data_IF_261809362736
#
_entry.id   IF_261809362736
#
_cell.length_a   1.000
_cell.length_b   1.000
_cell.length_c   1.000
_cell.angle_alpha   90.00
_cell.angle_beta   90.00
_cell.angle_gamma   90.00
#
_symmetry.space_group_name_H-M   'P 1'
#
loop_
_entity.id
_entity.type
_entity.pdbx_description
1 polymer ?
#
# COMPACT_ATOMS: atom_id res chain seq x y z
N UNK A 1 6.37 36.56 6.58
CA UNK A 1 6.48 37.56 4.96
C UNK A 1 5.88 36.58 3.78
N UNK A 2 4.94 37.07 3.57
CA UNK A 2 4.19 35.73 2.27
C UNK A 2 4.77 36.07 0.83
N UNK A 3 5.94 35.26 0.69
CA UNK A 3 6.50 35.68 -0.73
C UNK A 3 5.48 35.55 -1.73
N UNK A 4 6.12 36.64 -2.94
CA UNK A 4 4.94 37.09 -3.98
C UNK A 4 4.55 36.51 -5.05
N UNK A 5 3.84 35.93 -4.98
CA UNK A 5 2.45 35.11 -6.50
C UNK A 5 3.63 35.85 -7.72
N UNK A 6 4.53 35.58 -8.29
CA UNK A 6 5.17 36.19 -9.39
C UNK A 6 4.43 35.55 -10.59
N UNK A 7 3.66 35.85 -11.67
CA UNK A 7 3.45 35.26 -13.39
C UNK A 7 5.33 34.24 -13.19
N UNK A 8 5.78 34.77 -13.44
CA UNK A 8 6.93 34.34 -13.70
C UNK A 8 8.09 32.72 -13.26
N UNK A 9 7.76 33.17 -11.86
CA UNK A 9 7.55 31.83 -10.85
C UNK A 9 7.11 30.41 -11.40
N UNK A 10 5.16 30.75 -11.55
CA UNK A 10 4.29 29.69 -12.02
C UNK A 10 4.71 29.52 -12.92
N UNK A 11 5.27 30.45 -14.19
CA UNK A 11 5.43 29.76 -15.26
C UNK A 11 6.74 28.64 -15.79
N UNK A 12 8.05 29.29 -14.88
CA UNK A 12 9.14 28.25 -15.00
C UNK A 12 8.52 27.04 -13.76
N UNK A 13 7.75 26.85 -13.03
CA UNK A 13 7.59 25.73 -12.08
C UNK A 13 6.65 24.86 -13.26
N UNK A 14 5.47 25.62 -14.21
CA UNK A 14 4.69 24.86 -14.96
C UNK A 14 5.74 24.00 -15.92
N UNK A 15 6.64 24.64 -16.12
CA UNK A 15 7.87 24.20 -17.67
C UNK A 15 8.38 22.83 -16.60
N UNK A 16 9.08 23.05 -15.61
CA UNK A 16 10.03 22.24 -14.89
C UNK A 16 9.28 20.85 -14.34
N UNK A 17 7.80 21.23 -14.14
CA UNK A 17 7.13 19.99 -14.03
C UNK A 17 6.97 19.09 -15.30
N UNK A 18 6.36 20.30 -16.38
CA UNK A 18 6.37 19.32 -17.92
C UNK A 18 7.23 18.88 -18.71
N UNK A 19 8.71 19.22 -18.07
CA UNK A 19 10.44 18.71 -18.76
C UNK A 19 9.97 17.16 -18.32
N UNK A 20 9.92 17.01 -16.60
CA UNK A 20 10.36 15.90 -16.12
C UNK A 20 9.30 15.03 -16.57
N UNK A 21 7.53 15.48 -16.64
CA UNK A 21 6.90 14.61 -16.95
C UNK A 21 6.91 13.97 -18.63
N UNK A 22 7.64 14.75 -19.54
CA UNK A 22 8.03 14.57 -20.63
C UNK A 22 9.35 13.76 -20.69
N UNK A 23 10.31 13.73 -19.88
CA UNK A 23 11.23 12.53 -19.68
C UNK A 23 10.26 11.52 -19.64
N UNK A 24 9.89 11.56 -18.21
CA UNK A 24 9.36 9.85 -17.72
C UNK A 24 8.40 9.76 -18.79
N UNK A 25 7.92 10.26 -19.78
CA UNK A 25 7.16 9.78 -20.81
C UNK A 25 8.30 9.27 -21.65
N UNK A 26 9.03 9.27 -21.62
CA UNK A 26 10.06 9.12 -23.16
C UNK A 26 10.45 7.77 -22.70
N UNK A 27 11.33 7.37 -21.25
CA UNK A 27 11.29 6.35 -20.36
C UNK A 27 10.30 5.25 -19.75
N UNK A 28 9.13 5.34 -19.96
CA UNK A 28 8.20 4.73 -19.95
C UNK A 28 7.97 3.79 -21.06
N UNK A 29 8.37 4.54 -22.29
CA UNK A 29 8.09 3.67 -23.98
C UNK A 29 9.22 2.98 -23.92
N UNK A 30 10.45 2.66 -22.96
CA UNK A 30 11.47 1.94 -23.14
C UNK A 30 11.19 1.09 -22.18
N UNK A 31 11.10 0.95 -20.75
CA UNK A 31 10.34 0.60 -19.66
C UNK A 31 9.25 -0.74 -20.52
N UNK A 32 8.41 -0.38 -21.25
CA UNK A 32 6.96 -1.28 -21.54
C UNK A 32 7.81 -2.16 -22.71
N UNK A 33 8.64 -2.18 -23.14
CA UNK A 33 9.30 -2.82 -24.02
C UNK A 33 10.64 -3.91 -23.52
N UNK A 34 10.77 -3.28 -22.51
CA UNK A 34 12.30 -3.97 -21.60
C UNK A 34 11.60 -5.28 -21.43
N UNK A 35 13.10 -6.33 -20.79
CA UNK A 35 12.75 -7.67 -20.90
C UNK A 35 12.37 -7.56 -19.36
N UNK A 36 11.89 -9.06 -18.96
CA UNK A 36 12.23 -9.55 -17.01
C UNK A 36 13.71 -9.24 -16.84
N UNK A 37 14.73 -9.76 -17.40
CA UNK A 37 16.04 -9.38 -17.10
C UNK A 37 16.14 -8.13 -16.72
N UNK A 38 16.06 -6.86 -17.76
CA UNK A 38 16.69 -5.81 -17.90
C UNK A 38 16.11 -4.71 -16.58
N UNK A 39 14.67 -5.04 -16.05
CA UNK A 39 13.83 -4.59 -15.14
C UNK A 39 14.69 -5.29 -14.08
N UNK A 40 14.88 -6.60 -14.04
CA UNK A 40 15.54 -7.16 -12.70
C UNK A 40 16.99 -6.54 -11.98
N UNK A 41 17.27 -6.42 -13.56
CA UNK A 41 19.35 -5.90 -13.25
C UNK A 41 18.95 -4.51 -12.73
N UNK A 42 17.77 -4.03 -13.55
CA UNK A 42 17.79 -2.61 -12.88
C UNK A 42 17.48 -2.86 -10.91
N UNK A 43 16.83 -3.21 -10.46
CA UNK A 43 16.77 -3.45 -9.43
C UNK A 43 17.65 -3.64 -8.73
N UNK A 44 18.64 -4.57 -9.30
CA UNK A 44 19.91 -4.96 -8.37
C UNK A 44 21.12 -3.67 -8.73
N UNK A 45 20.95 -3.31 -9.63
CA UNK A 45 21.80 -2.12 -10.01
C UNK A 45 21.46 -0.64 -9.27
N UNK A 46 20.49 -0.45 -8.40
CA UNK A 46 20.14 0.35 -7.63
C UNK A 46 20.49 -0.02 -6.09
N UNK A 47 19.74 -1.95 -5.93
CA UNK A 47 20.19 -1.70 -4.83
C UNK A 47 22.03 -1.92 -4.24
N UNK A 48 22.66 -2.13 -5.09
CA UNK A 48 24.03 -1.78 -5.13
C UNK A 48 24.38 -0.15 -5.03
N UNK A 49 23.70 0.34 -5.54
CA UNK A 49 24.12 2.00 -5.42
C UNK A 49 23.84 2.24 -4.22
N UNK A 50 22.56 1.86 -3.74
CA UNK A 50 22.27 2.18 -2.21
C UNK A 50 23.63 1.80 -1.15
N UNK A 51 23.75 0.47 -1.07
CA UNK A 51 24.55 -0.05 -0.29
C UNK A 51 26.10 0.89 -0.32
N UNK A 52 26.37 0.88 -1.46
CA UNK A 52 27.77 1.23 -1.46
C UNK A 52 28.25 3.00 -1.25
N UNK A 53 26.72 3.10 -1.55
CA UNK A 53 26.77 5.17 -0.55
C UNK A 53 26.53 5.28 0.58
N UNK A 54 26.49 3.95 1.55
CA UNK A 54 26.20 3.65 3.33
C UNK A 54 25.65 5.16 3.77
N UNK A 55 24.50 5.27 3.23
CA UNK A 55 23.30 6.92 3.54
C UNK A 55 22.71 5.99 4.97
N UNK A 56 23.03 6.72 5.94
CA UNK A 56 22.21 6.67 6.84
C UNK A 56 20.66 7.10 7.00
N UNK A 57 20.42 7.78 5.87
CA UNK A 57 18.89 8.24 5.36
C UNK A 57 18.04 6.91 4.76
N UNK A 58 19.10 5.89 3.95
CA UNK A 58 18.70 4.45 3.35
C UNK A 58 19.28 2.89 4.16
N UNK A 59 18.20 2.44 4.76
CA UNK A 59 18.26 1.52 5.66
C UNK A 59 18.96 0.45 4.70
N UNK A 60 19.54 -0.97 5.04
CA UNK A 60 19.89 -2.03 3.81
C UNK A 60 18.91 -2.75 4.03
N UNK A 61 17.84 -2.67 4.59
CA UNK A 61 16.47 -3.31 4.32
C UNK A 61 15.77 -2.56 3.52
N UNK A 62 16.03 -1.43 2.73
CA UNK A 62 15.45 -1.11 1.44
C UNK A 62 16.12 -1.79 0.18
N UNK A 63 17.51 -1.90 0.17
CA UNK A 63 18.28 -2.70 -0.79
C UNK A 63 18.19 -3.72 -0.80
N UNK A 64 17.84 -4.94 0.26
CA UNK A 64 17.40 -5.87 0.72
C UNK A 64 15.73 -6.52 -0.18
N UNK A 65 15.15 -5.61 -0.18
CA UNK A 65 13.48 -5.59 -0.53
C UNK A 65 13.56 -4.78 -2.43
N UNK A 66 14.41 -3.83 -2.54
CA UNK A 66 14.59 -4.16 -4.10
C UNK A 66 15.07 -5.51 -4.73
N UNK A 67 16.03 -6.19 -3.95
CA UNK A 67 16.58 -7.62 -5.04
C UNK A 67 15.32 -8.46 -4.29
N UNK A 68 15.04 -8.47 -3.47
CA UNK A 68 13.28 -9.47 -3.03
C UNK A 68 12.36 -9.02 -4.71
N UNK A 69 12.07 -7.89 -4.63
CA UNK A 69 11.08 -7.52 -5.89
C UNK A 69 11.82 -8.28 -7.09
N UNK A 70 12.91 -8.06 -7.54
CA UNK A 70 13.61 -8.44 -8.72
C UNK A 70 13.74 -10.21 -8.45
N UNK A 71 13.74 -10.98 -7.25
CA UNK A 71 13.43 -12.19 -7.43
C UNK A 71 11.99 -12.49 -7.71
N UNK A 72 10.63 -11.92 -7.84
CA UNK A 72 9.52 -11.95 -8.14
C UNK A 72 9.43 -12.03 -9.60
N UNK A 73 8.20 -13.09 -9.34
CA UNK A 73 7.68 -13.36 -10.99
C UNK A 73 6.93 -11.99 -11.50
N UNK A 74 7.54 -12.41 -13.14
CA UNK A 74 7.09 -11.19 -13.63
C UNK A 74 5.40 -10.91 -13.76
N UNK A 75 5.10 -10.02 -13.93
CA UNK A 75 3.60 -9.30 -13.98
C UNK A 75 3.12 -9.15 -15.61
N UNK A 76 4.32 -8.77 -16.20
CA UNK A 76 3.93 -8.50 -17.77
C UNK A 76 4.08 -9.84 -18.35
N UNK A 77 2.86 -9.70 -19.83
CA UNK A 77 3.34 -9.99 -20.73
C UNK A 77 2.23 -11.39 -20.15
N UNK A 78 1.77 -11.66 -19.26
CA UNK A 78 0.62 -12.59 -18.46
C UNK A 78 -0.55 -12.57 -19.23
N UNK A 79 -1.11 -13.91 -19.94
CA UNK A 79 -2.54 -13.86 -20.24
C UNK A 79 -3.72 -13.73 -19.26
N UNK A 80 -4.45 -13.11 -18.71
CA UNK A 80 -5.62 -13.08 -18.10
C UNK A 80 -6.68 -13.49 -18.73
N UNK A 81 -7.37 -13.45 -20.05
CA UNK A 81 -8.29 -14.49 -20.69
C UNK A 81 -7.67 -14.77 -21.73
N UNK A 82 -8.36 -15.45 -21.96
CA UNK A 82 -8.18 -16.18 -24.17
C UNK A 82 -9.35 -16.59 -24.26
N UNK A 83 -9.82 -16.00 -25.35
CA UNK A 83 -11.03 -16.25 -26.35
C UNK A 83 -11.09 -16.48 -27.83
N UNK A 84 -11.63 -17.57 -28.03
CA UNK A 84 -11.64 -17.21 -29.59
C UNK A 84 -13.72 -16.81 -30.47
N UNK A 85 -12.46 -16.16 -31.53
CA UNK A 85 -13.49 -15.43 -31.77
C UNK A 85 -14.44 -15.96 -32.97
N UNK A 86 -15.80 -15.68 -32.65
CA UNK A 86 -16.50 -16.49 -34.51
C UNK A 86 -15.94 -16.51 -35.47
N UNK A 87 -15.24 -15.87 -36.33
CA UNK A 87 -14.16 -15.86 -37.20
C UNK A 87 -13.10 -16.40 -37.52
N UNK A 88 -12.68 -16.97 -36.42
CA UNK A 88 -11.54 -17.89 -35.94
C UNK A 88 -9.93 -17.71 -34.98
N UNK A 89 -10.23 -16.25 -34.89
CA UNK A 89 -9.47 -15.11 -34.24
C UNK A 89 -9.11 -15.73 -32.92
N UNK A 90 -7.98 -15.61 -32.78
CA UNK A 90 -7.47 -15.35 -31.25
C UNK A 90 -7.27 -14.61 -30.49
N UNK A 91 -8.41 -13.89 -29.20
CA UNK A 91 -8.05 -12.91 -28.35
C UNK A 91 -7.47 -13.33 -27.26
N UNK A 92 -6.34 -12.39 -26.90
CA UNK A 92 -5.54 -12.23 -25.39
C UNK A 92 -5.39 -11.17 -24.65
N UNK A 93 -6.43 -10.98 -23.14
CA UNK A 93 -6.10 -10.39 -22.37
C UNK A 93 -4.69 -10.10 -21.57
N UNK A 94 -3.53 -9.15 -22.02
CA UNK A 94 -2.58 -9.20 -21.42
C UNK A 94 -2.30 -8.45 -20.32
N UNK A 95 -1.27 -8.70 -19.33
CA UNK A 95 -0.68 -6.93 -18.29
C UNK A 95 0.07 -6.85 -19.41
N UNK A 96 0.17 -5.44 -18.84
CA UNK A 96 0.96 -4.20 -19.47
C UNK A 96 0.94 -2.72 -18.53
N UNK A 97 2.36 -2.83 -18.70
CA UNK A 97 2.56 -1.47 -17.83
C UNK A 97 1.32 -0.49 -18.03
N UNK A 98 1.11 0.19 -16.80
CA UNK A 98 -0.17 1.40 -17.02
C UNK A 98 0.83 2.63 -17.63
N UNK A 99 2.25 2.86 -17.33
CA UNK A 99 2.88 4.08 -17.85
C UNK A 99 3.96 5.05 -17.12
N UNK A 100 3.41 6.31 -16.72
CA UNK A 100 4.17 7.16 -15.84
C UNK A 100 3.25 7.28 -14.80
N UNK A 101 3.68 6.87 -13.30
CA UNK A 101 3.12 6.87 -12.34
C UNK A 101 3.31 8.14 -11.41
N UNK A 102 2.99 9.03 -10.69
CA UNK A 102 3.26 10.08 -9.57
C UNK A 102 2.93 9.64 -8.63
N UNK A 103 3.53 9.31 -7.23
CA UNK A 103 4.29 9.14 -6.06
C UNK A 103 4.36 10.71 -5.30
N UNK A 104 3.15 10.96 -4.41
CA UNK A 104 2.96 12.02 -3.43
C UNK A 104 3.50 11.41 -2.01
N UNK A 105 4.51 12.05 -1.46
CA UNK A 105 4.51 11.73 -0.15
C UNK A 105 5.26 12.18 0.68
N UNK A 106 4.84 11.93 2.63
CA UNK A 106 4.91 12.78 3.44
C UNK A 106 5.98 12.11 4.65
N UNK A 107 6.36 10.96 4.35
CA UNK A 107 7.25 10.24 5.10
C UNK A 107 8.82 10.50 4.70
N UNK A 108 9.55 9.88 5.17
CA UNK A 108 10.63 9.50 5.44
C UNK A 108 11.36 9.37 3.81
N UNK A 109 11.91 9.50 2.88
CA UNK A 109 12.72 9.50 1.51
C UNK A 109 12.60 7.35 1.25
N UNK A 110 13.48 7.20 2.25
CA UNK A 110 13.62 5.66 2.39
C UNK A 110 12.40 4.95 2.14
N UNK A 111 11.19 5.04 2.64
CA UNK A 111 10.12 4.59 2.90
C UNK A 111 9.41 4.43 1.28
N UNK A 112 9.63 5.56 0.43
CA UNK A 112 9.35 5.60 -1.22
C UNK A 112 10.00 4.33 -1.68
N UNK A 113 11.18 3.69 -1.21
CA UNK A 113 11.87 2.59 -2.16
C UNK A 113 10.93 1.33 -2.32
N UNK A 114 10.33 1.46 -1.10
CA UNK A 114 9.49 -0.05 -1.20
C UNK A 114 8.17 -0.06 -1.88
N UNK A 115 8.02 1.14 -2.69
CA UNK A 115 7.41 1.18 -3.74
C UNK A 115 7.57 1.02 -5.02
N UNK A 116 9.11 1.70 -4.93
CA UNK A 116 9.75 1.62 -5.97
C UNK A 116 10.30 0.76 -6.89
N UNK A 117 10.47 -0.46 -5.89
CA UNK A 117 10.39 -1.83 -6.69
C UNK A 117 9.47 -2.37 -7.23
N UNK A 118 7.70 -2.41 -6.80
CA UNK A 118 7.06 -2.92 -7.93
C UNK A 118 7.11 -1.88 -8.47
N UNK A 119 6.90 -0.79 -9.13
CA UNK A 119 6.88 0.17 -9.88
C UNK A 119 7.65 -0.45 -10.78
N UNK A 120 8.86 -0.12 -11.08
CA UNK A 120 9.86 -0.35 -11.95
C UNK A 120 9.94 -2.13 -12.50
N UNK A 121 9.46 -3.38 -11.73
CA UNK A 121 8.90 -4.30 -11.75
C UNK A 121 8.17 -4.41 -12.99
N UNK A 122 7.01 -3.54 -12.68
CA UNK A 122 6.16 -3.48 -13.55
C UNK A 122 5.76 -2.64 -14.53
N UNK A 123 7.27 -2.20 -14.86
CA UNK A 123 7.58 -1.13 -16.26
C UNK A 123 6.42 -0.27 -16.27
N UNK A 124 7.20 0.56 -14.93
CA UNK A 124 6.12 2.30 -14.95
C UNK A 124 7.79 3.31 -14.47
N UNK A 125 7.68 4.11 -15.01
CA UNK A 125 7.87 5.27 -14.72
C UNK A 125 7.72 5.96 -13.61
N UNK A 126 8.44 6.93 -12.79
CA UNK A 126 7.89 7.03 -11.24
C UNK A 126 8.23 9.08 -11.55
N UNK A 127 7.15 9.80 -11.18
CA UNK A 127 7.25 10.68 -10.79
C UNK A 127 7.24 10.81 -9.19
N UNK A 128 7.81 11.25 -8.78
CA UNK A 128 8.17 11.30 -6.77
C UNK A 128 8.47 12.95 -6.47
N UNK A 129 7.11 13.22 -5.55
CA UNK A 129 7.25 14.41 -5.25
C UNK A 129 6.99 14.37 -3.64
N UNK A 130 7.94 14.72 -3.02
CA UNK A 130 8.51 14.47 -1.53
C UNK A 130 7.52 15.79 -1.05
N UNK A 131 7.35 15.91 0.25
CA UNK A 131 6.89 17.23 1.40
C UNK A 131 8.18 17.99 1.47
N UNK A 132 7.80 19.61 1.56
CA UNK A 132 8.96 20.34 1.63
C UNK A 132 9.95 20.00 2.14
N UNK A 133 9.76 19.49 3.61
CA UNK A 133 10.83 19.28 4.49
C UNK A 133 11.52 18.36 4.42
N UNK A 134 10.99 17.00 3.51
CA UNK A 134 11.83 15.96 2.80
C UNK A 134 12.08 16.43 1.79
N UNK A 135 12.60 17.07 0.93
CA UNK A 135 12.92 17.21 -0.48
C UNK A 135 14.42 17.24 -1.05
N UNK A 136 15.19 17.23 0.23
CA UNK A 136 16.66 17.55 -0.21
C UNK A 136 16.89 15.77 0.51
N UNK A 137 17.02 14.98 1.61
CA UNK A 137 16.69 13.85 1.52
C UNK A 137 16.22 13.08 0.46
N UNK A 138 14.82 13.50 -0.35
CA UNK A 138 14.51 12.81 -1.45
C UNK A 138 15.49 13.04 -2.62
N UNK A 139 15.97 14.28 -3.25
CA UNK A 139 16.90 14.53 -3.91
C UNK A 139 18.17 13.37 -4.11
N UNK A 140 18.75 13.76 -2.97
CA UNK A 140 20.02 12.35 -2.80
C UNK A 140 19.55 11.34 -2.83
N UNK A 141 18.25 10.68 -2.58
CA UNK A 141 18.06 9.42 -2.71
C UNK A 141 17.53 8.86 -3.56
N UNK A 142 17.10 10.32 -4.80
CA UNK A 142 16.94 10.01 -6.18
C UNK A 142 18.07 9.79 -7.05
N UNK A 143 18.93 10.85 -6.72
CA UNK A 143 20.30 11.22 -7.24
C UNK A 143 20.83 9.13 -7.39
N UNK A 144 20.96 8.93 -6.21
CA UNK A 144 21.35 7.33 -6.21
C UNK A 144 20.60 6.27 -7.07
N UNK A 145 19.50 6.61 -7.15
CA UNK A 145 18.37 5.49 -8.08
C UNK A 145 18.88 5.95 -9.28
N UNK A 146 18.94 7.25 -10.22
CA UNK A 146 19.17 7.14 -11.32
C UNK A 146 20.79 7.03 -11.58
N UNK A 147 21.70 7.10 -10.54
CA UNK A 147 23.15 6.78 -10.74
C UNK A 147 23.27 5.02 -11.03
N UNK A 148 22.62 4.25 -10.40
CA UNK A 148 21.73 2.95 -10.34
C UNK A 148 21.54 2.39 -11.84
N UNK A 149 20.56 3.24 -12.11
CA UNK A 149 19.82 2.76 -13.60
C UNK A 149 20.82 3.47 -14.67
N UNK A 150 21.85 4.41 -14.03
CA UNK A 150 22.33 4.27 -15.55
C UNK A 150 23.44 3.33 -15.62
N UNK A 151 24.09 2.45 -15.17
CA UNK A 151 24.37 1.20 -15.37
C UNK A 151 23.56 0.14 -15.89
N UNK A 152 22.75 0.42 -16.25
CA UNK A 152 21.80 -0.30 -17.25
C UNK A 152 21.27 0.33 -18.36
N UNK A 153 20.59 -0.95 -18.73
CA UNK A 153 19.46 -0.24 -20.58
C UNK A 153 18.00 0.39 -20.12
N UNK A 154 17.93 0.13 -18.32
CA UNK A 154 17.10 1.22 -18.28
C UNK A 154 17.31 2.95 -17.97
N UNK A 155 16.45 3.65 -18.76
CA UNK A 155 16.73 5.11 -18.46
C UNK A 155 16.72 5.73 -17.62
N UNK A 156 17.70 6.46 -17.10
CA UNK A 156 17.72 7.06 -15.61
C UNK A 156 16.31 8.06 -15.39
N UNK A 157 16.13 8.62 -16.38
CA UNK A 157 14.50 9.02 -16.78
C UNK A 157 13.48 8.54 -16.28
N UNK A 158 13.91 7.33 -16.10
CA UNK A 158 12.57 6.39 -15.20
C UNK A 158 12.03 6.71 -13.83
N UNK A 159 12.61 7.31 -13.10
CA UNK A 159 12.73 8.27 -11.74
C UNK A 159 13.04 9.56 -11.85
N UNK A 160 12.25 10.29 -11.71
CA UNK A 160 11.84 11.64 -11.79
C UNK A 160 11.48 12.24 -10.11
N UNK A 161 12.41 13.31 -10.10
CA UNK A 161 12.08 14.20 -8.32
C UNK A 161 11.13 15.47 -8.98
N UNK A 162 9.87 15.84 -8.62
CA UNK A 162 9.20 17.35 -9.26
C UNK A 162 9.87 17.85 -7.93
N UNK A 163 10.58 18.79 -8.20
CA UNK A 163 10.77 20.42 -6.57
C UNK A 163 9.23 20.33 -6.19
N UNK A 164 9.66 20.49 -5.11
CA UNK A 164 8.27 20.56 -3.91
C UNK A 164 8.29 22.06 -3.32
N UNK A 165 9.76 22.85 -3.77
CA UNK A 165 9.67 24.55 -3.11
C UNK A 165 8.87 25.63 -3.72
N UNK A 166 7.98 25.31 -4.90
CA UNK A 166 6.38 25.72 -5.45
C UNK A 166 5.06 25.13 -4.69
N UNK A 167 4.31 25.24 -3.78
CA UNK A 167 2.94 24.31 -4.01
C UNK A 167 2.20 24.32 -5.57
N UNK A 168 2.53 25.06 -6.36
CA UNK A 168 1.80 24.82 -7.92
C UNK A 168 2.51 23.83 -8.86
N UNK A 169 3.68 23.65 -8.19
CA UNK A 169 4.09 22.22 -8.84
C UNK A 169 3.30 21.00 -8.51
N UNK A 170 2.54 20.27 -7.12
CA UNK A 170 1.64 19.45 -6.88
C UNK A 170 0.78 20.27 -7.42
N UNK A 171 -0.16 20.88 -7.78
CA UNK A 171 -1.17 21.57 -8.67
C UNK A 171 -1.25 20.98 -9.94
N UNK A 172 0.13 21.46 -10.88
CA UNK A 172 0.23 20.71 -12.26
C UNK A 172 0.36 19.23 -12.31
N UNK A 173 0.85 18.65 -11.38
CA UNK A 173 0.69 17.29 -11.20
C UNK A 173 -0.62 16.34 -11.46
N UNK A 174 -0.98 16.84 -10.52
CA UNK A 174 -2.37 16.45 -10.13
C UNK A 174 -3.22 16.55 -10.93
N UNK A 175 -3.01 17.53 -12.17
CA UNK A 175 -4.12 18.18 -12.69
C UNK A 175 -3.57 17.54 -14.55
N UNK A 176 -2.07 16.94 -14.61
CA UNK A 176 -1.90 16.71 -15.62
C UNK A 176 -2.70 15.42 -16.24
N UNK A 177 -3.63 15.36 -16.49
CA UNK A 177 -4.35 14.07 -17.34
C UNK A 177 -3.90 13.83 -18.46
N UNK A 178 -3.47 12.87 -18.75
CA UNK A 178 -3.73 12.51 -19.94
C UNK A 178 -1.63 12.31 -20.65
N UNK A 179 -0.63 13.12 -19.52
CA UNK A 179 0.49 12.94 -19.04
C UNK A 179 1.08 12.08 -18.02
N UNK A 180 0.05 11.70 -17.38
CA UNK A 180 0.44 11.20 -16.23
C UNK A 180 -0.89 10.29 -16.24
N UNK A 181 -0.49 8.80 -15.57
CA UNK A 181 -1.17 8.12 -15.72
C UNK A 181 -2.32 7.57 -14.19
N UNK A 182 -1.34 7.63 -13.14
CA UNK A 182 -1.86 7.23 -11.85
C UNK A 182 -1.35 7.89 -10.99
N UNK A 183 -1.76 8.36 -10.03
CA UNK A 183 -1.16 9.38 -8.87
C UNK A 183 -1.49 8.16 -7.69
N UNK A 184 -0.62 8.28 -6.67
CA UNK A 184 -0.33 7.76 -5.75
C UNK A 184 -0.18 8.51 -4.53
N UNK A 185 -0.99 9.19 -3.97
CA UNK A 185 -0.64 10.07 -2.70
C UNK A 185 -0.65 9.10 -1.09
N UNK A 186 0.56 9.00 -0.61
CA UNK A 186 0.77 8.62 0.31
C UNK A 186 1.14 9.93 1.47
N UNK A 187 0.15 10.45 1.64
CA UNK A 187 0.45 11.47 2.50
C UNK A 187 -0.53 11.77 3.56
N UNK A 188 -0.57 12.50 4.51
CA UNK A 188 -1.71 12.39 5.72
C UNK A 188 -3.28 12.99 5.34
N UNK A 189 -4.49 12.75 6.37
CA UNK A 189 -5.61 12.86 6.07
C UNK A 189 -5.56 14.42 5.09
N UNK A 190 -5.17 15.28 5.60
CA UNK A 190 -5.72 16.85 6.03
C UNK A 190 -5.15 17.03 4.72
N UNK A 191 -4.02 16.86 3.70
CA UNK A 191 -3.34 16.85 2.40
C UNK A 191 -3.78 15.56 1.26
N UNK A 192 -4.65 14.85 1.53
CA UNK A 192 -5.18 13.66 0.67
C UNK A 192 -6.77 14.62 0.92
N UNK A 193 -7.46 14.77 1.87
CA UNK A 193 -8.74 15.43 1.68
C UNK A 193 -8.99 16.02 0.44
N UNK A 194 -7.68 17.36 0.51
CA UNK A 194 -7.40 18.39 -0.71
C UNK A 194 -7.04 18.02 -1.94
N UNK A 195 -6.31 16.83 -2.26
CA UNK A 195 -6.12 16.26 -3.58
C UNK A 195 -6.53 15.76 -3.95
N UNK A 196 -7.42 14.91 -3.33
CA UNK A 196 -8.85 13.57 -3.94
C UNK A 196 -9.79 14.88 -4.87
N UNK A 197 -10.54 15.66 -4.32
CA UNK A 197 -11.57 16.56 -5.15
C UNK A 197 -10.70 17.19 -6.11
N UNK A 198 -9.35 18.06 -5.87
CA UNK A 198 -8.64 18.76 -6.86
C UNK A 198 -7.93 17.95 -8.35
N UNK A 199 -7.76 16.19 -8.31
CA UNK A 199 -7.24 15.61 -9.45
C UNK A 199 -8.03 15.26 -10.19
N UNK A 200 -7.68 15.80 -11.80
CA UNK A 200 -7.84 14.72 -12.50
C UNK A 200 -7.85 13.77 -13.12
N UNK A 201 -6.15 13.75 -12.29
CA UNK A 201 -5.30 12.25 -12.78
C UNK A 201 -6.06 10.96 -11.87
N UNK A 202 -6.15 9.78 -12.86
CA UNK A 202 -6.57 8.96 -12.11
C UNK A 202 -5.64 8.46 -10.79
N UNK A 203 -6.53 8.07 -9.65
CA UNK A 203 -5.76 7.94 -8.39
C UNK A 203 -6.42 6.76 -7.68
N UNK A 204 -5.35 6.25 -6.94
CA UNK A 204 -5.09 5.11 -6.01
C UNK A 204 -5.18 5.50 -4.41
N UNK A 205 -6.84 5.62 -4.16
CA UNK A 205 -6.66 5.47 -2.41
C UNK A 205 -5.80 4.97 -1.52
N UNK A 206 -4.83 4.98 -1.13
CA UNK A 206 -4.17 4.58 -0.26
C UNK A 206 -4.55 5.22 1.22
N UNK A 207 -5.18 4.20 2.38
CA UNK A 207 -5.60 4.59 3.39
C UNK A 207 -4.86 3.80 4.48
N UNK A 208 -4.01 4.66 6.09
CA UNK A 208 -4.07 3.50 6.64
C UNK A 208 -4.96 2.55 7.14
N UNK A 209 -4.75 1.36 6.95
CA UNK A 209 -5.80 0.44 7.88
C UNK A 209 -5.97 0.42 9.35
N UNK A 210 -7.37 0.79 9.44
CA UNK A 210 -8.35 0.33 10.59
C UNK A 210 -8.26 -1.44 10.55
N UNK A 211 -7.99 -2.21 11.69
CA UNK A 211 -8.14 -3.59 11.31
C UNK A 211 -8.63 -3.84 12.81
N UNK A 212 -9.68 -4.89 12.98
CA UNK A 212 -10.84 -5.63 13.07
C UNK A 212 -10.27 -7.26 13.37
N UNK A 213 -10.26 -7.30 14.77
CA UNK A 213 -10.12 -8.91 15.10
C UNK A 213 -11.08 -9.73 16.17
N UNK A 214 -11.80 -10.58 15.42
CA UNK A 214 -13.08 -10.86 15.70
C UNK A 214 -12.32 -12.35 16.41
N UNK A 215 -13.30 -12.44 17.94
CA UNK A 215 -12.46 -13.26 18.51
C UNK A 215 -14.06 -14.09 19.09
N UNK A 216 -14.27 -15.10 18.54
CA UNK A 216 -15.64 -16.23 18.71
C UNK A 216 -15.32 -17.54 19.61
N UNK A 217 -16.96 -17.31 19.85
CA UNK A 217 -16.75 -18.51 21.05
C UNK A 217 -15.76 -19.62 21.25
N UNK A 218 -15.54 -20.23 19.64
CA UNK A 218 -14.50 -21.14 19.75
C UNK A 218 -13.01 -20.78 19.20
N UNK A 219 -12.89 -19.59 19.97
CA UNK A 219 -11.73 -18.91 19.33
C UNK A 219 -9.88 -19.71 20.19
N UNK A 220 -9.58 -19.77 19.59
CA UNK A 220 -7.79 -20.37 20.80
C UNK A 220 -7.26 -19.50 20.79
N UNK A 221 -7.46 -19.14 22.40
CA UNK A 221 -6.72 -18.47 23.76
C UNK A 221 -5.51 -18.27 23.11
N UNK A 222 -4.54 -18.98 22.70
CA UNK A 222 -3.52 -18.84 22.53
C UNK A 222 -2.76 -17.86 21.56
N UNK A 223 -3.68 -18.46 20.01
CA UNK A 223 -3.55 -17.94 19.12
C UNK A 223 -4.05 -16.69 19.01
N UNK A 224 -5.16 -16.36 19.36
CA UNK A 224 -5.81 -14.89 19.97
C UNK A 224 -4.44 -14.16 20.62
N UNK A 225 -3.95 -14.34 21.68
CA UNK A 225 -2.74 -13.70 22.30
C UNK A 225 -1.63 -13.78 21.49
N UNK A 226 -1.27 -14.37 20.76
CA UNK A 226 -0.14 -14.26 20.12
C UNK A 226 -0.65 -12.67 18.89
N UNK A 227 -1.80 -13.18 18.11
CA UNK A 227 -1.94 -12.47 16.73
C UNK A 227 -1.99 -11.23 17.02
N UNK A 228 -2.74 -10.63 18.62
CA UNK A 228 -2.86 -9.24 19.64
C UNK A 228 -1.74 -8.80 19.04
N UNK A 229 -0.73 -9.54 20.03
CA UNK A 229 0.79 -9.25 20.46
C UNK A 229 1.51 -8.57 19.26
N UNK A 230 1.35 -9.71 18.34
CA UNK A 230 2.05 -9.10 16.44
C UNK A 230 1.78 -8.09 16.20
N UNK A 231 0.13 -7.75 16.17
CA UNK A 231 -0.22 -6.77 15.72
C UNK A 231 0.37 -5.22 15.93
N UNK A 232 -0.09 -5.67 17.32
CA UNK A 232 0.55 -4.26 18.46
C UNK A 232 2.34 -4.02 18.58
N UNK A 233 2.78 -4.57 18.42
CA UNK A 233 4.34 -4.78 18.52
C UNK A 233 5.16 -4.69 17.47
N UNK A 234 4.37 -4.84 16.31
CA UNK A 234 5.59 -4.61 14.91
C UNK A 234 5.59 -3.33 14.64
N UNK A 235 6.17 -2.60 13.67
CA UNK A 235 6.73 -1.05 13.17
C UNK A 235 5.94 -0.64 12.83
N UNK A 236 5.32 0.40 12.62
CA UNK A 236 4.09 1.12 12.58
C UNK A 236 4.95 1.34 10.96
N UNK A 237 3.20 1.11 9.75
CA UNK A 237 3.78 0.99 8.13
C UNK A 237 3.92 -0.21 7.65
N UNK A 238 4.16 -1.45 8.45
CA UNK A 238 3.62 -2.57 7.95
C UNK A 238 2.15 -3.00 7.19
N UNK A 239 1.44 -2.00 7.42
CA UNK A 239 -0.28 -1.69 7.31
C UNK A 239 -0.79 -2.86 7.89
N UNK A 240 -0.66 -4.01 8.93
CA UNK A 240 -1.71 -5.04 9.55
C UNK A 240 -1.46 -4.58 10.74
N UNK A 241 -2.24 -3.58 11.27
CA UNK A 241 -2.83 -2.94 12.68
C UNK A 241 -3.79 -3.63 12.78
N UNK A 242 -4.06 -4.05 13.86
CA UNK A 242 -5.46 -4.47 15.30
C UNK A 242 -5.32 -3.22 15.62
N UNK A 243 -6.37 -2.37 15.54
CA UNK A 243 -6.96 -0.92 16.38
C UNK A 243 -7.98 -1.97 17.27
N UNK A 244 -8.58 -2.62 17.18
CA UNK A 244 -9.68 -2.95 18.06
C UNK A 244 -9.82 -4.37 18.24
N UNK A 245 -10.58 -5.01 19.35
CA UNK A 245 -10.93 -6.61 18.94
C UNK A 245 -12.32 -6.72 19.80
N UNK A 246 -12.89 -7.43 19.15
CA UNK A 246 -14.34 -7.98 19.24
C UNK A 246 -14.32 -9.21 20.01
N UNK A 247 -14.80 -9.57 21.00
CA UNK A 247 -14.93 -10.80 22.02
C UNK A 247 -16.13 -11.27 22.23
N UNK A 248 -16.55 -12.18 22.12
CA UNK A 248 -17.41 -13.32 22.38
C UNK A 248 -17.74 -13.21 23.44
N UNK A 249 -18.96 -13.16 23.86
CA UNK A 249 -19.29 -12.90 25.64
C UNK A 249 -18.85 -14.42 26.34
N UNK A 250 -19.04 -15.40 25.99
CA UNK A 250 -18.99 -16.71 26.41
C UNK A 250 -17.54 -17.05 26.56
N UNK A 251 -16.68 -16.15 26.04
CA UNK A 251 -14.90 -16.65 26.34
C UNK A 251 -14.60 -15.13 26.92
N UNK A 252 -15.21 -14.17 27.04
CA UNK A 252 -14.81 -12.73 27.65
C UNK A 252 -14.23 -13.15 29.02
N UNK A 253 -14.96 -13.74 29.56
CA UNK A 253 -14.14 -13.64 31.44
C UNK A 253 -13.40 -14.79 31.19
N UNK A 254 -12.77 -15.32 30.93
CA UNK A 254 -11.37 -16.20 30.52
C UNK A 254 -10.37 -15.67 29.40
N UNK A 255 -10.59 -14.86 28.66
CA UNK A 255 -9.75 -14.32 27.62
C UNK A 255 -9.37 -13.33 27.68
N UNK A 256 -10.43 -12.18 28.41
CA UNK A 256 -9.89 -10.88 28.80
C UNK A 256 -8.54 -10.73 29.92
N UNK A 257 -8.96 -11.39 30.94
CA UNK A 257 -7.55 -10.87 32.16
C UNK A 257 -6.48 -11.81 31.18
N UNK A 258 -6.40 -12.97 30.55
CA UNK A 258 -5.33 -13.63 29.98
C UNK A 258 -4.22 -12.39 28.88
N UNK A 259 -5.73 -11.68 28.01
CA UNK A 259 -5.11 -10.43 26.88
C UNK A 259 -4.15 -9.50 28.06
N UNK A 260 -5.20 -9.04 29.19
CA UNK A 260 -4.51 -8.18 29.99
C UNK A 260 -3.02 -8.08 30.65
N UNK A 261 -2.61 -9.15 30.37
CA UNK A 261 -1.45 -9.72 31.14
C UNK A 261 -0.37 -9.81 30.23
N UNK A 262 -0.61 -10.69 29.01
CA UNK A 262 0.78 -10.20 27.89
C UNK A 262 0.39 -8.62 27.42
N UNK A 263 -0.21 -7.75 27.60
CA UNK A 263 -0.76 -6.33 26.91
C UNK A 263 -0.12 -5.25 27.78
N UNK A 264 -0.26 -5.26 28.92
CA UNK A 264 0.58 -4.62 29.99
C UNK A 264 2.24 -4.70 29.81
N UNK A 265 2.68 -6.32 29.90
CA UNK A 265 4.14 -6.76 29.64
C UNK A 265 4.35 -6.00 28.59
N UNK A 266 3.68 -5.78 27.33
CA UNK A 266 4.02 -5.02 26.00
C UNK A 266 3.94 -3.75 25.86
N UNK A 267 3.21 -2.77 27.52
CA UNK A 267 3.17 -1.67 27.46
C UNK A 267 1.94 -0.83 26.32
N UNK A 268 0.83 -1.75 26.10
CA UNK A 268 0.13 -1.45 25.57
C UNK A 268 -1.06 -1.15 26.17
N UNK A 269 -1.65 0.07 25.98
CA UNK A 269 -3.08 0.75 26.91
C UNK A 269 -4.46 0.47 26.16
N UNK A 270 -5.30 -0.24 26.77
CA UNK A 270 -6.49 -1.05 26.52
C UNK A 270 -7.09 0.08 27.66
N UNK A 271 -8.82 -0.07 26.25
CA UNK A 271 -9.96 0.89 26.51
C UNK A 271 -11.04 -0.62 25.89
N UNK A 272 -12.01 -0.45 26.85
CA UNK A 272 -12.93 -1.13 26.52
C UNK A 272 -14.29 -0.44 26.44
N UNK A 273 -15.03 -1.20 25.88
CA UNK A 273 -16.68 -1.16 25.82
C UNK A 273 -17.36 -1.21 27.28
N UNK A 274 -18.32 -0.92 28.02
CA UNK A 274 -19.22 -1.20 29.06
C UNK A 274 -19.11 -2.71 29.71
N UNK A 275 -19.18 -3.43 28.46
CA UNK A 275 -19.20 -5.13 29.13
C UNK A 275 -17.57 -5.17 29.07
N UNK A 276 -16.81 -5.12 28.40
CA UNK A 276 -15.56 -5.17 28.33
C UNK A 276 -14.85 -4.80 29.68
N UNK A 277 -15.15 -3.89 30.22
CA UNK A 277 -14.56 -3.00 31.59
C UNK A 277 -15.14 -3.46 32.28
N UNK A 278 -16.38 -4.63 32.73
CA UNK A 278 -17.55 -5.20 33.38
C UNK A 278 -16.62 -6.15 33.98
N UNK A 279 -15.19 -6.59 33.11
CA UNK A 279 -15.21 -7.79 33.40
C UNK A 279 -13.32 -7.44 33.77
N UNK A 280 -13.13 -5.92 33.32
CA UNK A 280 -11.73 -5.89 33.45
C UNK A 280 -11.98 -4.03 34.20
N UNK A 281 -11.92 -4.04 35.41
CA UNK A 281 -12.52 -2.65 36.05
C UNK A 281 -11.41 -1.81 35.77
N UNK A 282 -10.14 -2.14 35.28
CA UNK A 282 -9.12 -1.15 35.35
C UNK A 282 -8.69 -0.65 33.99
N UNK A 283 -9.43 -0.96 33.09
CA UNK A 283 -9.17 -0.41 31.65
C UNK A 283 -9.88 0.30 31.65
N UNK A 284 -9.93 1.72 30.76
CA UNK A 284 -10.35 2.95 30.63
C UNK A 284 -11.15 2.84 29.86
N UNK A 285 -12.25 3.62 29.69
CA UNK A 285 -13.90 3.72 28.78
C UNK A 285 -13.73 4.32 27.28
N UNK A 286 -14.21 2.91 26.28
CA UNK A 286 -14.35 3.54 25.07
C UNK A 286 -15.58 4.71 24.83
N UNK A 287 -15.54 6.07 24.10
CA UNK A 287 -16.19 6.78 23.79
C UNK A 287 -16.95 6.71 22.62
N UNK A 288 -17.85 6.60 22.35
CA UNK A 288 -18.50 6.21 20.68
C UNK A 288 -17.74 7.05 19.56
N UNK A 289 -16.87 8.13 19.72
CA UNK A 289 -16.18 8.51 18.35
C UNK A 289 -14.87 8.08 18.42
N UNK A 290 -14.53 6.79 19.19
CA UNK A 290 -13.24 6.46 19.91
C UNK A 290 -12.88 4.92 18.74
N UNK A 291 -14.47 4.62 18.40
CA UNK A 291 -14.79 3.55 17.38
C UNK A 291 -14.27 3.88 15.97
N UNK A 292 -14.39 5.29 15.15
CA UNK A 292 -14.24 5.57 13.95
C UNK A 292 -12.65 6.11 13.90
N UNK A 293 -12.02 6.16 15.47
CA UNK A 293 -10.21 6.83 14.77
C UNK A 293 -9.84 6.01 14.65
N UNK A 294 -8.21 5.90 14.12
CA UNK A 294 -7.55 5.14 13.65
C UNK A 294 -6.21 5.12 15.22
N UNK A 295 -5.92 4.75 15.93
CA UNK A 295 -5.09 4.88 16.99
C UNK A 295 -3.57 4.41 16.81
N UNK A 296 -3.37 5.31 17.68
CA UNK A 296 -1.77 4.89 17.28
C UNK A 296 -1.06 3.81 17.74
N UNK A 297 0.38 3.55 17.52
CA UNK A 297 0.95 2.09 18.29
C UNK A 297 0.79 1.93 19.66
N UNK A 298 0.41 0.68 19.90
CA UNK A 298 0.20 0.44 21.91
C UNK A 298 -1.24 1.31 22.22
N UNK A 299 -2.10 1.59 21.45
CA UNK A 299 -3.66 1.71 21.92
C UNK A 299 -4.68 0.64 21.14
N UNK A 300 -5.38 -0.15 22.21
CA UNK A 300 -5.95 -0.65 21.92
C UNK A 300 -7.51 -0.69 22.20
N UNK A 301 -8.54 -0.96 21.73
CA UNK A 301 -9.82 -0.99 22.02
C UNK A 301 -10.41 -2.46 21.69
N UNK A 302 -10.96 -2.89 22.62
CA UNK A 302 -11.72 -4.18 23.02
C UNK A 302 -13.43 -3.58 23.06
N UNK A 303 -14.35 -4.75 22.63
CA UNK A 303 -15.56 -4.66 22.88
C UNK A 303 -15.98 -6.23 23.17
N UNK A 304 -16.95 -6.34 23.75
CA UNK A 304 -17.39 -7.88 24.10
C UNK A 304 -19.12 -7.68 22.91
N UNK A 305 -19.05 -8.64 22.24
CA UNK A 305 -20.14 -8.44 21.24
C UNK A 305 -21.14 -9.72 21.29
N UNK A 306 -22.37 -9.34 21.15
CA UNK A 306 -23.18 -10.67 21.38
C UNK A 306 -23.00 -11.63 20.33
N UNK A 307 -22.04 -12.13 19.71
CA UNK A 307 -21.49 -12.79 18.46
C UNK A 307 -21.56 -12.58 17.00
N UNK A 308 -21.37 -13.46 16.21
CA UNK A 308 -20.77 -13.21 14.69
C UNK A 308 -21.82 -11.57 14.22
N UNK A 309 -22.95 -11.64 13.77
CA UNK A 309 -23.69 -10.88 13.52
C UNK A 309 -23.61 -9.27 13.81
N UNK A 310 -23.08 -9.05 15.50
CA UNK A 310 -22.96 -7.74 15.81
C UNK A 310 -21.67 -7.48 15.17
N UNK A 311 -20.42 -8.39 15.64
CA UNK A 311 -19.17 -8.28 15.09
C UNK A 311 -19.05 -7.95 13.63
N UNK A 312 -20.02 -8.29 13.08
CA UNK A 312 -20.01 -7.88 11.27
C UNK A 312 -20.48 -6.56 11.43
N UNK A 313 -21.48 -5.88 12.06
CA UNK A 313 -22.36 -4.73 12.07
C UNK A 313 -21.23 -3.87 12.41
N UNK A 314 -20.59 -4.23 13.49
CA UNK A 314 -19.42 -3.04 14.11
C UNK A 314 -18.44 -2.99 13.04
N UNK A 315 -17.40 -3.78 12.24
CA UNK A 315 -16.88 -3.74 11.64
C UNK A 315 -17.40 -2.96 10.28
N UNK A 316 -18.94 -3.26 9.90
CA UNK A 316 -19.12 -2.58 8.71
C UNK A 316 -19.21 -1.23 8.88
N UNK A 317 -19.51 -0.62 10.44
CA UNK A 317 -19.71 1.10 10.70
C UNK A 317 -18.40 1.62 11.23
N UNK A 318 -17.30 1.28 11.17
CA UNK A 318 -16.10 1.17 12.01
C UNK A 318 -14.87 0.70 11.19
N UNK A 319 -14.64 -0.37 10.54
CA UNK A 319 -13.87 -0.50 9.91
C UNK A 319 -12.81 0.61 8.41
N UNK A 320 -12.39 0.41 7.82
CA UNK A 320 -11.30 0.94 6.67
C UNK A 320 -11.96 0.23 5.51
N UNK A 321 -12.37 -0.76 5.77
CA UNK A 321 -11.86 -2.40 4.49
C UNK A 321 -10.71 -2.55 4.34
N UNK A 322 -9.65 -1.87 4.89
CA UNK A 322 -8.20 -2.72 5.11
C UNK A 322 -7.77 -4.44 5.33
N UNK A 323 -8.12 -4.73 6.37
CA UNK A 323 -8.00 -5.95 6.62
C UNK A 323 -8.54 -6.42 7.91
N UNK A 324 -9.51 -7.24 7.88
CA UNK A 324 -10.46 -8.05 9.13
C UNK A 324 -9.99 -9.09 9.23
N UNK A 325 -10.11 -9.54 10.71
CA UNK A 325 -9.68 -11.00 10.99
C UNK A 325 -10.33 -11.49 11.90
N UNK A 326 -10.51 -13.11 12.02
CA UNK A 326 -11.96 -13.64 12.54
C UNK A 326 -10.29 -15.14 13.37
N UNK A 327 -11.00 -15.80 14.38
CA UNK A 327 -10.44 -16.54 15.19
C UNK A 327 -11.28 -17.48 15.61
N UNK A 328 -11.52 -18.82 14.98
CA UNK A 328 -12.76 -19.47 14.98
C UNK A 328 -12.44 -21.11 14.82
N UNK A 329 -12.90 -22.17 16.07
CA UNK A 329 -13.23 -23.38 15.65
C UNK A 329 -14.16 -23.23 14.51
N UNK A 330 -15.35 -22.66 14.52
CA UNK A 330 -16.87 -23.51 13.39
C UNK A 330 -16.37 -22.80 12.32
N UNK A 331 -16.33 -23.96 11.21
CA UNK A 331 -15.76 -23.44 9.75
C UNK A 331 -17.47 -22.59 8.96
N UNK A 332 -18.50 -22.78 9.86
CA UNK A 332 -19.45 -21.98 9.43
C UNK A 332 -19.37 -20.64 9.30
N UNK A 333 -18.91 -20.48 10.62
CA UNK A 333 -18.94 -18.89 11.47
C UNK A 333 -17.72 -18.32 10.67
N UNK A 334 -16.55 -18.96 10.31
CA UNK A 334 -15.34 -18.61 9.04
C UNK A 334 -15.79 -18.09 7.89
N UNK A 335 -16.70 -19.14 7.31
CA UNK A 335 -17.17 -19.08 5.87
C UNK A 335 -18.02 -17.52 5.77
N UNK A 336 -18.95 -17.25 7.11
CA UNK A 336 -19.81 -16.95 6.81
C UNK A 336 -19.46 -15.59 7.40
N UNK A 337 -17.75 -15.16 7.81
CA UNK A 337 -17.31 -13.88 7.98
C UNK A 337 -16.71 -13.45 6.75
N UNK A 338 -16.40 -14.19 6.26
CA UNK A 338 -15.57 -14.24 4.94
C UNK A 338 -16.57 -13.59 4.00
N UNK A 339 -17.55 -14.14 3.99
CA UNK A 339 -18.77 -13.62 2.66
C UNK A 339 -19.27 -12.46 3.14
N UNK A 340 -19.65 -12.01 4.44
CA UNK A 340 -20.31 -10.83 4.91
C UNK A 340 -19.05 -9.41 4.60
N UNK A 341 -17.99 -9.57 5.45
CA UNK A 341 -17.28 -8.82 5.39
C UNK A 341 -16.44 -8.10 4.17
N UNK A 342 -16.98 -6.96 3.96
CA UNK A 342 -16.05 -5.95 3.07
C UNK A 342 -15.09 -5.77 3.25
N UNK A 343 -13.78 -6.56 3.43
CA UNK A 343 -12.33 -5.77 3.30
C UNK A 343 -11.42 -6.01 2.67
N UNK A 344 -10.29 -5.65 2.02
CA UNK A 344 -9.59 -5.52 0.97
C UNK A 344 -8.66 -7.07 1.19
N UNK A 345 -8.48 -7.57 2.52
CA UNK A 345 -7.53 -8.88 3.63
C UNK A 345 -8.57 -9.27 4.30
N UNK A 346 -8.92 -10.54 4.38
CA UNK A 346 -9.70 -11.61 5.42
C UNK A 346 -8.87 -12.11 5.63
N UNK A 347 -8.45 -12.26 7.14
CA UNK A 347 -7.61 -13.85 7.89
C UNK A 347 -8.76 -14.68 8.48
N UNK A 348 -8.45 -15.93 8.43
CA UNK A 348 -8.93 -16.50 9.30
C UNK A 348 -7.63 -17.94 10.13
N UNK A 349 -8.04 -17.83 11.50
CA UNK A 349 -7.21 -18.13 12.00
C UNK A 349 -5.50 -18.12 12.02
N UNK A 350 -5.33 -17.33 11.25
CA UNK A 350 -3.60 -17.35 10.64
C UNK A 350 -3.70 -15.71 10.90
N UNK A 351 -1.75 -15.46 11.25
CA UNK A 351 -0.99 -14.27 11.99
C UNK A 351 -1.27 -13.46 10.66
N UNK A 352 -1.19 -11.86 10.96
CA UNK A 352 -0.81 -11.07 9.37
C UNK A 352 0.75 -11.10 9.55
N UNK A 353 0.84 -11.45 9.14
CA UNK A 353 2.73 -11.81 8.43
C UNK A 353 3.09 -11.44 7.00
N UNK A 354 3.87 -10.68 6.86
CA UNK A 354 4.42 -10.24 5.60
C UNK A 354 5.87 -10.86 5.07
N UNK A 355 4.93 -11.86 4.96
CA UNK A 355 6.04 -13.43 4.50
C UNK A 355 6.46 -13.41 3.16
N UNK A 356 5.53 -12.48 2.12
CA UNK A 356 6.07 -11.90 0.63
C UNK A 356 6.30 -10.87 0.53
N UNK A 357 7.06 -10.41 -0.58
CA UNK A 357 7.36 -9.07 -0.93
C UNK A 357 5.68 -8.35 -1.32
N UNK A 358 5.09 -9.35 -1.90
CA UNK A 358 3.69 -8.72 -1.76
C UNK A 358 3.19 -8.19 -0.48
N UNK A 359 2.37 -8.74 0.62
CA UNK A 359 2.80 -8.62 1.87
C UNK A 359 3.02 -7.65 2.95
N UNK A 360 4.35 -7.48 1.98
CA UNK A 360 5.22 -6.41 2.80
C UNK A 360 5.22 -4.65 2.19
N UNK A 361 4.34 -4.84 1.05
CA UNK A 361 3.55 -3.76 0.91
C UNK A 361 3.28 -2.57 1.82
N UNK A 362 3.98 -1.40 1.62
CA UNK A 362 3.81 -0.53 2.64
C UNK A 362 1.96 0.16 1.94
N UNK A 363 1.70 -0.18 0.96
CA UNK A 363 0.88 0.59 0.22
C UNK A 363 -0.48 -0.37 -0.04
N UNK A 364 -1.28 -0.17 0.51
CA UNK A 364 -2.48 -0.81 0.56
C UNK A 364 -3.98 0.05 0.87
N UNK A 365 -4.40 -0.58 -1.32
CA UNK A 365 -5.77 0.39 -1.73
C UNK A 365 -6.89 -0.27 -0.75
N UNK A 366 -7.84 0.48 -0.26
CA UNK A 366 -8.87 -0.01 0.58
C UNK A 366 -10.09 0.25 -0.50
N UNK A 367 -9.48 1.01 -1.63
CA UNK A 367 -10.70 1.17 -2.83
C UNK A 367 -11.89 -0.29 -3.39
N UNK A 368 -12.82 0.11 -3.48
CA UNK A 368 -13.74 -1.04 -4.20
C UNK A 368 -13.40 -1.45 -5.35
N UNK A 369 -13.29 -0.76 -6.20
CA UNK A 369 -12.29 -1.04 -7.96
C UNK A 369 -10.57 -1.60 -7.47
N UNK A 370 -10.66 -2.03 -8.34
CA UNK A 370 -9.48 -2.37 -8.41
C UNK A 370 -8.00 -1.25 -8.81
N UNK A 371 -6.99 -1.53 -8.15
CA UNK A 371 -6.49 -2.25 -7.62
C UNK A 371 -6.99 -1.97 -5.90
N UNK A 372 -6.92 -3.14 -5.45
CA UNK A 372 -7.86 -3.39 -3.68
C UNK A 372 -6.61 -4.72 -3.41
N UNK A 373 -6.37 -4.16 -2.08
CA UNK A 373 -5.35 -4.63 -1.10
C UNK A 373 -3.98 -4.49 -1.69
N UNK A 374 -3.25 -5.36 -1.27
CA UNK A 374 -1.48 -4.67 -1.17
C UNK A 374 -1.46 -4.67 -2.42
N UNK A 375 -0.33 -3.12 -3.06
CA UNK A 375 0.04 -2.86 -3.88
C UNK A 375 1.25 -3.81 -4.26
N UNK A 376 1.54 -4.72 -5.30
CA UNK A 376 2.67 -5.38 -5.71
C UNK A 376 2.55 -5.36 -6.97
N UNK A 377 4.08 -5.63 -8.21
CA UNK A 377 4.20 -5.45 -9.23
C UNK A 377 2.71 -5.72 -10.57
N UNK A 378 2.03 -6.95 -9.76
CA UNK A 378 0.80 -7.30 -10.60
C UNK A 378 -0.49 -5.81 -10.56
N UNK A 379 -0.78 -5.54 -9.74
CA UNK A 379 -1.49 -4.61 -9.02
C UNK A 379 -1.49 -3.26 -9.59
N UNK A 380 -0.12 -2.64 -10.77
CA UNK A 380 0.61 -1.84 -10.83
C UNK A 380 1.08 -1.90 -12.40
N UNK A 381 -0.31 -2.86 -12.81
CA UNK A 381 -0.38 -3.31 -14.30
C UNK A 381 -1.67 -3.05 -14.59
N UNK A 382 -2.03 -2.36 -15.73
CA UNK A 382 -3.06 -2.58 -16.96
C UNK A 382 -2.80 -3.48 -17.76
N UNK A 383 -4.70 -3.41 -18.34
CA UNK A 383 -4.53 -4.59 -19.51
C UNK A 383 -4.85 -4.60 -21.00
N UNK A 384 -4.37 -5.49 -22.04
CA UNK A 384 -4.41 -4.95 -23.16
C UNK A 384 -4.60 -6.02 -23.83
N UNK A 385 -5.78 -5.91 -24.77
CA UNK A 385 -6.84 -7.42 -25.78
C UNK A 385 -5.51 -7.15 -27.16
N UNK A 386 -5.31 -8.48 -27.22
CA UNK A 386 -4.42 -8.36 -28.55
C UNK A 386 -5.15 -9.79 -29.25
N UNK A 387 -5.69 -9.34 -30.74
CA UNK A 387 -6.17 -10.16 -31.31
C UNK A 387 -5.60 -10.33 -32.63
N UNK A 388 -5.33 -12.13 -32.82
CA UNK A 388 -4.51 -12.68 -34.12
C UNK A 388 -5.58 -13.54 -34.74
N UNK A 389 -5.07 -13.63 -36.03
CA UNK A 389 -6.10 -14.34 -36.95
C UNK A 389 -5.51 -15.69 -36.74
N UNK A 390 -6.01 -16.67 -36.74
CA UNK A 390 -5.61 -18.25 -35.91
C UNK A 390 -4.18 -18.81 -36.65
N UNK A 391 -3.52 -18.36 -37.43
CA UNK A 391 -2.29 -18.52 -37.85
C UNK A 391 -1.35 -17.96 -36.73
N UNK A 392 -0.45 -18.83 -36.50
CA UNK A 392 0.49 -18.30 -35.53
C UNK A 392 1.74 -17.69 -36.07
N UNK A 393 1.75 -16.08 -35.90
CA UNK A 393 2.33 -15.49 -35.30
C UNK A 393 3.13 -15.40 -34.72
N UNK A 394 4.23 -16.84 -35.19
CA UNK A 394 5.66 -16.81 -34.41
C UNK A 394 6.02 -15.41 -33.75
N UNK A 395 6.27 -15.00 -32.48
CA UNK A 395 7.17 -14.06 -32.32
C UNK A 395 8.86 -14.25 -32.59
N UNK A 396 9.40 -14.20 -33.69
CA UNK A 396 10.73 -14.04 -34.04
C UNK A 396 11.84 -13.24 -33.09
#
# INVERSE_FOLDING_TARGET
MTAAWTPRVQARTFDEVTAAIRRSRAAARELRVADCAERDGALLAVADALESRAIESAPRASAAELRDWAGTPDPLGQTLREEQRRDGARMRQLRVPIGVIAVLFDDPPHHVLRLLGPLLKAGNAVLLRAARHHHSAAETLVDIVREGLATTRIPSDAVQLISSEQRSSLRYLITARGDVDLLIPLVGPGLRATIIPEATVPLIEVAPGKGHLYLDATADPQLAEDIVLLCQTQPTGSGLTIDTVLVHPDIAAELLPRLDGALRRAHIHVRGDKAASAVMPDWGQVEDGDWATIHQQGQLLVAVTPGLDAAVTHIERNGSGHTELIITEDRRHAREFCNRVDAATVLVNTRPIADTPQHRSLVYSTQRLAPRGPLGPTELTTTKWITNPDRDISHG
#
